data_IF_382809175600
#
_entry.id   IF_382809175600
#
_cell.length_a   1.000
_cell.length_b   1.000
_cell.length_c   1.000
_cell.angle_alpha   90.00
_cell.angle_beta   90.00
_cell.angle_gamma   90.00
#
_symmetry.space_group_name_H-M   'P 1'
#
loop_
_entity.id
_entity.type
_entity.pdbx_description
1 polymer ?
#
# COMPACT_ATOMS: atom_id res chain seq x y z
N UNK A 1 11.81 0.06 44.47
CA UNK A 1 11.23 -0.07 43.60
C UNK A 1 11.90 -0.85 43.04
N UNK A 2 10.37 -1.72 42.74
CA UNK A 2 11.01 -2.91 41.72
C UNK A 2 11.65 -2.93 40.47
N UNK A 3 12.76 -3.86 39.71
CA UNK A 3 13.65 -2.91 39.02
C UNK A 3 12.45 -3.38 37.79
N UNK A 4 12.31 -2.56 36.95
CA UNK A 4 11.33 -2.89 35.15
C UNK A 4 12.31 -3.23 34.92
N UNK A 5 11.92 -4.82 33.98
CA UNK A 5 12.72 -5.76 33.46
C UNK A 5 12.63 -4.91 32.09
N UNK A 6 12.00 -4.34 31.89
CA UNK A 6 11.69 -3.43 30.06
C UNK A 6 12.60 -2.56 29.84
N UNK A 7 12.57 -1.62 30.87
CA UNK A 7 13.67 -0.62 31.25
C UNK A 7 15.36 -1.05 31.04
N UNK A 8 15.41 -1.99 31.67
CA UNK A 8 16.98 -2.44 32.11
C UNK A 8 17.44 -3.01 30.82
N UNK A 9 16.66 -3.83 29.94
CA UNK A 9 16.67 -4.32 29.12
C UNK A 9 16.58 -2.99 27.93
N UNK A 10 15.85 -2.07 28.00
CA UNK A 10 16.20 -0.71 26.67
C UNK A 10 17.72 -0.22 27.09
N UNK A 11 17.86 -0.17 28.11
CA UNK A 11 19.37 0.46 28.29
C UNK A 11 20.22 -0.41 28.35
N UNK A 12 20.28 -1.49 28.54
CA UNK A 12 21.43 -2.66 28.24
C UNK A 12 21.53 -2.72 26.59
N UNK A 13 20.38 -2.61 26.22
CA UNK A 13 20.81 -2.61 24.34
C UNK A 13 21.14 -1.41 23.82
N UNK A 14 20.95 -0.17 24.53
CA UNK A 14 21.37 0.79 24.14
C UNK A 14 22.93 1.17 24.41
N UNK A 15 23.43 0.43 25.21
CA UNK A 15 24.59 0.32 25.86
C UNK A 15 25.26 -0.69 24.50
N UNK A 16 24.88 -1.78 23.98
CA UNK A 16 25.33 -2.22 23.43
C UNK A 16 25.30 -1.48 21.82
N UNK A 17 25.50 -0.27 21.26
CA UNK A 17 25.21 0.36 20.08
C UNK A 17 23.81 -0.05 19.43
N UNK A 18 23.07 -0.29 19.95
CA UNK A 18 21.33 -0.74 19.52
C UNK A 18 20.64 0.86 19.88
N UNK A 19 19.81 1.10 18.55
CA UNK A 19 19.32 1.97 18.81
C UNK A 19 17.53 1.43 19.02
N UNK A 20 17.36 2.27 20.28
CA UNK A 20 15.87 1.71 20.96
C UNK A 20 14.95 2.69 21.01
N UNK A 21 13.69 2.19 20.79
CA UNK A 21 12.58 2.75 21.20
C UNK A 21 11.11 2.01 21.88
N UNK A 22 10.66 2.44 22.34
CA UNK A 22 9.52 2.32 23.33
C UNK A 22 8.23 2.01 22.07
N UNK A 23 7.69 0.49 22.27
CA UNK A 23 6.75 0.09 21.52
C UNK A 23 5.53 -0.19 22.94
N UNK A 24 4.08 -0.44 22.02
CA UNK A 24 3.16 -0.09 22.72
C UNK A 24 2.77 -1.66 23.70
N UNK A 25 2.51 -1.94 25.02
CA UNK A 25 2.94 -2.84 25.70
C UNK A 25 1.75 -3.97 25.00
N UNK A 26 1.89 -5.19 25.07
CA UNK A 26 1.34 -6.56 24.23
C UNK A 26 1.00 -5.66 22.34
N UNK A 27 1.44 -5.20 22.11
CA UNK A 27 1.60 -4.83 20.75
C UNK A 27 2.69 -4.26 19.89
N UNK A 28 2.87 -4.33 19.00
CA UNK A 28 3.87 -3.79 17.69
C UNK A 28 4.09 -2.86 17.46
N UNK A 29 3.18 -1.58 17.52
CA UNK A 29 3.10 -0.06 17.60
C UNK A 29 4.03 0.51 18.40
N UNK A 30 4.98 1.63 18.03
CA UNK A 30 6.07 2.53 18.50
C UNK A 30 4.96 3.51 18.91
N UNK A 31 5.02 3.94 20.23
CA UNK A 31 4.25 4.84 20.92
C UNK A 31 4.53 6.49 20.63
N UNK A 32 5.65 6.64 19.83
CA UNK A 32 5.92 8.25 19.10
C UNK A 32 6.90 7.90 17.55
N UNK A 33 6.88 8.92 17.16
CA UNK A 33 7.45 8.92 15.51
C UNK A 33 8.37 8.44 15.50
N UNK A 34 8.98 7.29 15.16
CA UNK A 34 10.42 6.60 15.51
C UNK A 34 11.39 6.61 14.73
N UNK A 35 11.07 7.59 13.43
CA UNK A 35 11.89 7.63 12.52
C UNK A 35 12.93 8.29 12.57
N UNK A 36 13.02 9.04 13.43
CA UNK A 36 13.85 9.77 14.42
C UNK A 36 15.48 8.60 14.83
N UNK A 37 14.59 8.23 15.00
CA UNK A 37 15.50 7.22 16.02
C UNK A 37 16.19 6.20 14.65
N UNK A 38 16.41 6.24 13.44
CA UNK A 38 17.18 5.79 12.36
C UNK A 38 18.08 6.13 12.25
N UNK A 39 18.19 7.80 12.46
CA UNK A 39 19.84 8.53 12.25
C UNK A 39 20.09 8.75 14.11
N UNK A 40 19.15 9.40 14.83
CA UNK A 40 19.74 9.50 16.32
C UNK A 40 19.73 8.67 16.69
N UNK A 41 20.08 7.82 17.64
CA UNK A 41 19.71 6.88 18.74
C UNK A 41 19.69 7.71 19.88
N UNK A 42 18.46 7.08 20.70
CA UNK A 42 17.99 7.76 22.20
C UNK A 42 19.15 7.12 23.74
N UNK A 43 19.70 8.62 23.87
CA UNK A 43 20.77 8.14 25.22
C UNK A 43 19.34 7.45 25.80
N UNK A 44 20.51 7.65 27.64
CA UNK A 44 19.72 6.63 28.64
C UNK A 44 19.15 7.91 29.34
N UNK A 45 18.86 9.03 29.68
CA UNK A 45 17.93 10.19 29.78
C UNK A 45 16.41 10.19 29.27
N UNK A 46 16.66 10.12 27.78
CA UNK A 46 15.44 9.62 27.23
C UNK A 46 14.70 8.63 27.21
N UNK A 47 15.58 7.49 26.87
CA UNK A 47 15.37 6.21 27.90
C UNK A 47 14.43 5.96 29.19
N UNK A 48 14.76 6.21 30.19
CA UNK A 48 14.48 6.79 31.15
C UNK A 48 13.33 7.23 31.32
N UNK A 49 13.51 8.46 30.63
CA UNK A 49 12.00 9.31 30.28
C UNK A 49 10.78 8.73 29.32
N UNK A 50 10.86 7.86 28.90
CA UNK A 50 10.03 7.32 27.77
C UNK A 50 9.33 5.98 29.09
N UNK A 51 9.92 5.35 29.62
CA UNK A 51 9.46 4.55 30.55
C UNK A 51 9.03 4.66 31.44
N UNK A 52 9.59 6.40 32.35
CA UNK A 52 8.79 6.78 33.23
C UNK A 52 7.73 6.97 32.27
N UNK A 53 7.01 7.38 31.73
CA UNK A 53 5.88 7.88 31.24
C UNK A 53 5.23 6.67 30.51
N UNK A 54 5.36 5.46 30.15
CA UNK A 54 5.06 4.24 29.59
C UNK A 54 6.09 2.89 30.46
N UNK A 55 5.40 2.78 31.88
CA UNK A 55 6.17 1.62 32.35
C UNK A 55 6.41 0.69 31.82
N UNK A 56 5.03 -0.15 30.63
CA UNK A 56 4.92 -0.99 30.60
C UNK A 56 5.74 -1.55 29.09
N UNK A 57 5.90 -1.38 28.41
CA UNK A 57 6.49 0.00 27.04
C UNK A 57 7.55 -1.76 26.23
N UNK A 58 6.82 -2.49 26.02
CA UNK A 58 7.65 -2.68 24.84
C UNK A 58 9.15 -2.47 24.04
N UNK A 59 10.38 -3.03 23.84
CA UNK A 59 11.59 -2.80 23.31
C UNK A 59 11.27 -3.11 22.03
N UNK A 60 11.25 -1.84 21.34
CA UNK A 60 12.05 -2.02 19.84
C UNK A 60 13.40 -1.50 19.50
N UNK A 61 14.25 -2.24 18.44
CA UNK A 61 14.87 -1.86 18.11
C UNK A 61 15.14 -1.73 16.39
N UNK A 62 15.28 -0.67 16.19
CA UNK A 62 15.21 -0.23 14.70
C UNK A 62 16.73 -0.75 14.82
N UNK A 63 16.76 -1.49 13.00
CA UNK A 63 17.46 -2.27 11.96
C UNK A 63 18.39 -1.47 11.34
N UNK A 64 19.12 -2.09 10.55
CA UNK A 64 20.01 -1.30 9.64
C UNK A 64 21.51 -0.89 10.28
N UNK A 65 22.04 0.28 9.99
CA UNK A 65 23.50 0.55 9.89
C UNK A 65 23.54 1.51 11.07
N UNK A 66 22.28 1.86 11.85
CA UNK A 66 22.24 2.76 13.19
C UNK A 66 22.65 1.69 14.16
N UNK A 67 21.80 0.35 14.48
CA UNK A 67 22.27 -0.35 15.03
C UNK A 67 23.51 -1.99 14.50
N UNK A 68 23.67 -1.68 13.37
CA UNK A 68 24.49 -2.64 13.22
C UNK A 68 23.97 -4.08 12.40
N UNK A 69 22.39 -3.96 12.59
CA UNK A 69 21.88 -5.43 12.06
C UNK A 69 21.07 -5.14 10.89
N UNK A 70 21.30 -6.39 10.88
CA UNK A 70 19.73 -7.42 9.45
C UNK A 70 19.42 -7.95 10.53
N UNK A 71 17.84 -8.19 10.21
CA UNK A 71 17.31 -9.50 10.89
C UNK A 71 16.43 -9.85 10.25
N UNK A 72 16.17 -11.48 10.02
CA UNK A 72 15.51 -12.31 9.13
C UNK A 72 14.16 -12.42 9.84
N UNK A 73 13.49 -12.38 10.16
CA UNK A 73 12.12 -12.53 10.44
C UNK A 73 11.19 -13.83 9.63
N UNK A 74 11.41 -14.58 10.31
CA UNK A 74 10.33 -15.77 10.18
C UNK A 74 8.78 -16.01 10.70
N UNK A 75 7.86 -16.21 10.16
CA UNK A 75 6.69 -16.54 10.27
C UNK A 75 6.14 -17.62 9.57
N UNK A 76 5.68 -18.05 10.57
CA UNK A 76 5.19 -19.92 10.89
C UNK A 76 6.24 -20.55 10.69
N UNK A 77 5.44 -21.85 10.34
CA UNK A 77 6.26 -22.87 9.81
C UNK A 77 6.92 -22.40 8.50
N UNK A 78 6.09 -21.91 7.35
CA UNK A 78 6.59 -22.00 6.33
C UNK A 78 8.21 -21.10 6.40
N UNK A 79 7.81 -19.75 6.53
CA UNK A 79 9.32 -19.31 7.16
C UNK A 79 10.63 -19.91 7.80
N UNK A 80 10.06 -21.26 8.45
CA UNK A 80 11.26 -21.84 8.82
C UNK A 80 11.59 -23.07 7.69
N UNK A 81 10.22 -23.53 6.50
CA UNK A 81 11.01 -23.89 5.90
C UNK A 81 11.81 -23.74 5.14
N UNK A 82 11.41 -22.40 4.32
CA UNK A 82 12.23 -21.20 3.42
C UNK A 82 13.39 -20.89 4.03
N UNK A 83 13.67 -20.97 5.10
CA UNK A 83 15.07 -20.35 5.72
C UNK A 83 15.89 -21.13 5.70
N UNK A 84 15.77 -22.58 5.73
CA UNK A 84 15.93 -24.07 5.56
C UNK A 84 16.72 -24.18 4.18
N UNK A 85 16.01 -23.75 3.20
CA UNK A 85 16.14 -23.33 1.74
C UNK A 85 17.46 -21.92 1.68
N UNK A 86 17.72 -21.35 2.41
CA UNK A 86 18.11 -20.10 1.77
C UNK A 86 19.70 -20.45 2.48
N UNK A 87 20.12 -21.56 3.31
CA UNK A 87 21.05 -22.15 3.99
C UNK A 87 21.75 -20.93 4.41
N UNK A 88 21.45 -19.89 5.36
CA UNK A 88 22.14 -19.13 5.82
C UNK A 88 23.00 -19.43 7.22
N UNK A 89 23.89 -19.10 7.28
CA UNK A 89 24.97 -19.43 8.95
C UNK A 89 23.92 -18.81 9.97
N UNK A 90 24.18 -19.99 11.20
CA UNK A 90 23.15 -20.05 12.16
C UNK A 90 23.90 -18.67 12.82
N UNK A 91 22.70 -17.96 13.32
CA UNK A 91 22.83 -16.72 14.27
C UNK A 91 22.40 -16.13 15.08
N UNK A 92 22.35 -15.54 15.98
CA UNK A 92 21.49 -15.32 17.28
C UNK A 92 20.29 -15.29 16.67
N UNK A 93 19.38 -16.13 17.88
CA UNK A 93 17.67 -16.59 17.23
C UNK A 93 17.09 -16.10 18.64
N UNK A 94 16.15 -14.96 18.55
CA UNK A 94 14.86 -14.60 19.17
C UNK A 94 13.56 -15.14 18.58
N UNK A 95 12.73 -15.87 19.70
CA UNK A 95 11.61 -16.80 18.98
C UNK A 95 10.99 -15.68 19.40
N UNK A 96 9.63 -15.17 18.55
CA UNK A 96 8.28 -14.17 18.94
C UNK A 96 7.44 -15.12 18.77
N UNK A 97 6.06 -14.44 18.87
CA UNK A 97 4.93 -14.78 18.88
C UNK A 97 4.13 -15.82 18.31
N UNK A 98 4.99 -15.74 16.69
CA UNK A 98 4.55 -16.79 15.68
C UNK A 98 5.56 -17.10 15.10
N UNK A 99 6.43 -16.73 15.29
CA UNK A 99 8.21 -17.58 14.75
C UNK A 99 9.39 -17.01 15.01
N UNK A 100 10.45 -16.82 14.45
CA UNK A 100 11.37 -16.40 15.01
C UNK A 100 12.38 -15.08 14.54
N UNK A 101 13.06 -14.32 15.13
CA UNK A 101 13.96 -13.45 14.79
C UNK A 101 15.43 -13.95 14.57
N UNK A 102 16.05 -14.09 12.87
CA UNK A 102 17.25 -14.18 13.13
C UNK A 102 18.29 -13.21 12.81
N UNK A 103 19.21 -12.58 13.69
CA UNK A 103 20.08 -11.61 13.79
C UNK A 103 21.13 -11.95 12.84
N UNK A 104 21.43 -11.17 12.22
CA UNK A 104 22.76 -10.63 11.33
C UNK A 104 23.40 -9.59 11.52
N UNK A 105 24.86 -9.62 10.98
CA UNK A 105 25.49 -8.31 11.05
C UNK A 105 24.93 -6.95 10.09
N UNK A 106 24.87 -5.87 10.37
CA UNK A 106 23.93 -4.94 8.83
C UNK A 106 24.93 -5.14 7.65
N UNK A 107 24.12 -5.93 6.99
CA UNK A 107 24.58 -6.17 5.11
C UNK A 107 23.77 -4.72 4.40
N UNK A 108 24.47 -4.00 3.80
CA UNK A 108 23.94 -2.89 2.87
C UNK A 108 23.15 -3.36 2.06
N UNK A 109 23.14 -4.38 1.67
CA UNK A 109 22.46 -5.05 0.23
C UNK A 109 21.33 -5.59 0.54
N UNK A 110 21.25 -6.08 1.80
CA UNK A 110 19.98 -6.23 2.27
C UNK A 110 18.73 -5.12 2.73
N UNK A 111 17.83 -4.86 2.09
CA UNK A 111 16.91 -3.67 2.24
C UNK A 111 15.65 -4.29 3.41
N UNK A 112 15.22 -3.40 4.06
CA UNK A 112 14.03 -3.84 4.69
C UNK A 112 12.60 -4.13 3.41
N UNK A 113 11.98 -5.25 3.81
CA UNK A 113 10.75 -5.64 3.03
C UNK A 113 10.37 -7.08 3.79
N UNK A 114 8.94 -7.42 3.28
CA UNK A 114 8.41 -8.44 3.69
C UNK A 114 7.98 -9.65 2.15
N UNK A 115 7.84 -10.74 2.50
CA UNK A 115 7.44 -11.82 1.70
C UNK A 115 8.69 -11.83 0.14
N UNK A 116 10.07 -11.96 0.83
CA UNK A 116 11.34 -12.26 -0.05
C UNK A 116 10.84 -13.98 -0.31
N UNK A 117 10.35 -14.79 0.59
CA UNK A 117 10.11 -15.53 0.17
C UNK A 117 9.05 -16.17 1.23
N UNK A 118 7.90 -17.29 1.19
CA UNK A 118 6.97 -17.91 2.15
C UNK A 118 7.31 -17.40 3.39
N UNK A 119 6.53 -16.89 4.44
CA UNK A 119 6.99 -16.47 5.72
C UNK A 119 8.13 -15.75 5.95
N UNK A 120 9.09 -15.25 4.85
CA UNK A 120 10.46 -14.80 5.20
C UNK A 120 10.17 -13.00 5.15
N UNK A 121 10.23 -12.26 6.26
CA UNK A 121 10.78 -10.94 5.73
C UNK A 121 11.53 -10.61 6.33
N UNK A 122 12.30 -9.32 5.91
CA UNK A 122 13.79 -8.59 6.22
C UNK A 122 13.41 -7.11 7.22
N UNK A 123 13.99 -6.97 7.92
CA UNK A 123 14.40 -5.75 8.90
C UNK A 123 15.91 -5.01 8.56
N UNK A 124 15.84 -3.76 7.80
CA UNK A 124 17.21 -3.44 7.58
C UNK A 124 17.39 -2.07 8.03
N UNK A 125 17.71 -1.25 7.30
CA UNK A 125 17.77 0.17 7.51
C UNK A 125 15.81 0.64 7.10
N UNK A 126 15.26 1.11 7.68
CA UNK A 126 13.67 2.24 7.43
C UNK A 126 13.06 0.75 8.12
N UNK A 127 13.28 -0.09 8.72
CA UNK A 127 12.64 -1.09 9.74
C UNK A 127 13.34 -1.31 10.93
N UNK A 128 12.07 -2.05 11.99
CA UNK A 128 12.63 -2.19 13.20
C UNK A 128 12.12 -3.85 13.47
N UNK A 129 12.59 -3.89 15.16
CA UNK A 129 11.80 -5.71 15.58
C UNK A 129 11.80 -5.09 16.94
N UNK A 130 10.80 -6.09 17.61
CA UNK A 130 10.28 -6.31 18.85
C UNK A 130 11.50 -6.69 19.70
N UNK A 131 11.97 -6.42 20.49
CA UNK A 131 12.83 -6.88 21.16
C UNK A 131 12.87 -7.70 22.32
N UNK A 132 13.17 -8.96 22.87
CA UNK A 132 13.25 -9.46 24.23
C UNK A 132 13.31 -8.86 25.87
N UNK A 133 12.85 -8.52 26.61
CA UNK A 133 11.87 -9.49 27.17
C UNK A 133 10.19 -9.25 26.79
N UNK A 134 9.75 -8.45 25.51
CA UNK A 134 9.02 -7.61 25.59
C UNK A 134 7.43 -8.95 24.94
N UNK A 135 6.35 -8.34 25.30
CA UNK A 135 4.81 -9.20 24.88
C UNK A 135 4.22 -8.69 23.89
N UNK A 136 3.48 -9.28 23.35
CA UNK A 136 2.63 -9.40 22.49
C UNK A 136 1.63 -10.53 22.49
N UNK A 137 -0.33 -10.37 22.32
CA UNK A 137 -0.76 -11.06 21.99
C UNK A 137 -0.64 -12.53 23.72
N UNK A 138 -0.41 -11.68 24.46
CA UNK A 138 -0.24 -12.76 25.28
C UNK A 138 1.17 -13.89 25.18
N UNK A 139 1.69 -13.55 24.40
CA UNK A 139 3.51 -14.45 24.12
C UNK A 139 4.34 -13.04 23.94
N UNK A 140 5.86 -14.01 24.80
CA UNK A 140 6.85 -13.10 25.32
C UNK A 140 7.48 -13.53 23.65
N UNK A 141 8.44 -12.17 24.17
CA UNK A 141 9.88 -12.61 22.53
C UNK A 141 10.59 -12.84 23.37
N UNK A 142 11.41 -14.18 23.21
CA UNK A 142 12.77 -14.83 24.19
C UNK A 142 13.70 -15.35 23.70
N UNK A 143 14.98 -15.10 23.55
CA UNK A 143 16.17 -15.25 23.31
C UNK A 143 16.70 -16.95 22.94
N UNK A 144 16.15 -17.84 22.25
CA UNK A 144 16.27 -19.37 22.28
C UNK A 144 17.68 -19.52 22.07
N UNK A 145 18.36 -18.86 21.19
CA UNK A 145 19.76 -19.37 21.02
C UNK A 145 20.77 -17.87 21.54
N UNK A 146 21.63 -18.05 22.38
CA UNK A 146 22.65 -16.86 22.59
C UNK A 146 23.60 -16.95 21.66
N UNK A 147 23.81 -16.61 20.38
CA UNK A 147 24.59 -16.85 19.39
C UNK A 147 25.63 -15.76 19.10
N UNK A 148 27.06 -15.36 18.71
CA UNK A 148 27.31 -13.86 18.41
C UNK A 148 26.32 -14.01 17.18
N UNK A 149 26.27 -12.78 16.90
CA UNK A 149 25.84 -12.05 15.59
C UNK A 149 26.98 -12.37 14.55
N UNK A 150 26.64 -12.90 13.24
CA UNK A 150 27.58 -12.81 12.33
C UNK A 150 27.20 -12.68 11.10
N UNK A 151 28.02 -12.44 10.41
CA UNK A 151 27.58 -11.53 8.82
C UNK A 151 26.82 -13.27 8.06
N UNK A 152 25.89 -12.38 6.87
CA UNK A 152 25.15 -13.20 6.31
C UNK A 152 26.05 -14.24 5.26
N UNK A 153 27.24 -13.26 4.86
CA UNK A 153 28.04 -13.64 3.62
C UNK A 153 27.16 -14.00 2.61
N UNK A 154 27.54 -14.48 1.78
CA UNK A 154 27.15 -14.58 0.17
C UNK A 154 25.40 -14.60 0.27
N UNK A 155 24.86 -12.93 -0.27
CA UNK A 155 23.41 -13.00 0.00
C UNK A 155 22.57 -13.77 -1.25
N UNK A 156 21.30 -15.10 -0.36
CA UNK A 156 20.79 -15.67 -1.65
C UNK A 156 20.03 -14.48 -2.43
N UNK A 157 20.04 -15.14 -3.52
CA UNK A 157 19.66 -14.10 -5.12
C UNK A 157 17.76 -13.41 -4.32
N UNK A 158 17.06 -14.76 -3.99
CA UNK A 158 15.53 -14.45 -2.93
C UNK A 158 16.10 -13.43 -2.26
N UNK A 159 16.92 -13.16 -1.63
CA UNK A 159 17.12 -11.75 -0.52
C UNK A 159 17.13 -10.23 -1.19
N UNK A 160 17.84 -10.86 -2.50
CA UNK A 160 17.97 -9.04 -2.95
C UNK A 160 16.88 -8.77 -4.09
N UNK A 161 15.79 -9.69 -4.10
CA UNK A 161 14.76 -9.08 -5.25
C UNK A 161 13.71 -7.91 -4.35
N UNK A 162 13.71 -6.77 -5.28
CA UNK A 162 13.38 -5.86 -4.55
C UNK A 162 11.65 -5.79 -4.88
N UNK A 163 11.16 -6.78 -3.81
CA UNK A 163 9.79 -6.84 -3.56
C UNK A 163 9.19 -5.17 -2.36
N UNK A 164 9.27 -4.53 -2.84
CA UNK A 164 8.36 -3.17 -2.77
C UNK A 164 7.11 -3.52 -1.85
N UNK A 165 7.28 -3.89 0.02
CA UNK A 165 6.22 -4.33 0.56
C UNK A 165 4.85 -5.13 -0.11
N UNK A 166 5.35 -5.99 0.42
CA UNK A 166 4.07 -7.25 0.85
C UNK A 166 3.14 -7.40 -0.41
N UNK A 167 3.50 -8.62 -0.94
CA UNK A 167 2.68 -9.65 -1.26
C UNK A 167 3.25 -11.26 -0.98
N UNK A 168 2.75 -11.86 -0.57
CA UNK A 168 3.30 -13.59 -0.86
C UNK A 168 3.52 -13.92 -2.06
N UNK A 169 4.44 -15.22 -2.37
CA UNK A 169 4.87 -15.74 -3.39
C UNK A 169 3.55 -16.17 -4.41
N UNK A 170 2.98 -15.60 -5.16
CA UNK A 170 1.55 -15.99 -5.69
C UNK A 170 1.91 -17.74 -5.95
N UNK A 171 1.02 -19.00 -5.32
CA UNK A 171 0.69 -19.88 -6.51
C UNK A 171 0.17 -19.11 -8.10
N UNK A 172 0.68 -19.88 -8.72
CA UNK A 172 0.71 -19.67 -10.15
C UNK A 172 -0.82 -19.66 -11.09
N UNK A 173 -1.27 -19.42 -10.19
CA UNK A 173 -3.16 -19.49 -10.03
C UNK A 173 -4.04 -18.27 -9.08
N UNK A 174 -4.60 -17.58 -10.42
CA UNK A 174 -5.35 -16.86 -10.16
C UNK A 174 -6.10 -16.89 -8.90
N UNK A 175 -6.78 -16.05 -8.12
CA UNK A 175 -8.06 -16.58 -7.04
C UNK A 175 -9.18 -17.15 -7.81
N UNK A 176 -10.00 -17.57 -7.08
CA UNK A 176 -11.44 -17.85 -8.05
C UNK A 176 -11.80 -17.10 -8.76
N UNK A 177 -12.18 -15.92 -7.83
CA UNK A 177 -13.38 -15.00 -8.08
C UNK A 177 -12.86 -14.64 -8.67
N UNK A 178 -11.14 -14.04 -9.49
CA UNK A 178 -10.81 -13.11 -10.55
C UNK A 178 -11.05 -14.22 -12.17
N UNK A 179 -11.01 -15.32 -12.04
CA UNK A 179 -11.33 -16.41 -13.09
C UNK A 179 -12.80 -16.21 -13.27
N UNK A 180 -13.28 -16.04 -12.27
CA UNK A 180 -15.61 -16.40 -12.66
C UNK A 180 -15.95 -15.04 -12.75
N UNK A 181 -14.75 -13.62 -12.77
CA UNK A 181 -15.46 -12.79 -13.35
C UNK A 181 -14.82 -12.47 -14.74
N UNK A 182 -13.40 -13.13 -14.72
CA UNK A 182 -13.26 -12.78 -16.50
C UNK A 182 -13.91 -13.68 -17.40
N UNK A 183 -14.54 -15.01 -17.10
CA UNK A 183 -15.86 -15.97 -17.14
C UNK A 183 -16.94 -15.90 -17.64
N UNK A 184 -17.75 -15.22 -16.61
CA UNK A 184 -18.81 -14.83 -16.45
C UNK A 184 -19.36 -13.43 -16.59
N UNK A 185 -18.40 -12.08 -16.40
CA UNK A 185 -19.02 -10.81 -15.78
C UNK A 185 -19.29 -10.24 -15.12
N UNK A 186 -20.01 -9.17 -14.66
CA UNK A 186 -20.82 -8.89 -12.49
C UNK A 186 -22.38 -8.62 -13.29
N UNK A 187 -22.99 -9.00 -12.71
CA UNK A 187 -24.39 -8.91 -12.53
C UNK A 187 -24.53 -7.15 -12.12
N UNK A 188 -26.20 -7.14 -12.03
CA UNK A 188 -26.32 -5.05 -12.16
C UNK A 188 -26.58 -4.96 -10.78
N UNK A 189 -26.10 -4.08 -10.55
CA UNK A 189 -25.46 -3.20 -9.27
C UNK A 189 -23.97 -3.97 -8.63
N UNK A 190 -23.25 -4.55 -9.17
CA UNK A 190 -21.81 -5.01 -8.85
C UNK A 190 -20.95 -5.11 -9.77
N UNK A 191 -20.77 -4.25 -10.74
CA UNK A 191 -20.39 -4.21 -12.09
C UNK A 191 -19.18 -3.08 -11.66
N UNK A 192 -19.52 -1.95 -11.41
CA UNK A 192 -18.15 -0.94 -10.89
C UNK A 192 -17.67 -1.66 -10.26
N UNK A 193 -17.68 -2.35 -8.75
CA UNK A 193 -16.82 -2.48 -7.16
C UNK A 193 -16.66 -3.68 -7.92
N UNK A 194 -16.83 -4.85 -8.85
CA UNK A 194 -15.94 -6.53 -9.13
C UNK A 194 -15.30 -5.44 -10.42
N UNK A 195 -15.41 -4.64 -11.31
CA UNK A 195 -14.40 -4.01 -11.98
C UNK A 195 -13.29 -3.48 -11.13
N UNK A 196 -13.49 -2.52 -10.27
CA UNK A 196 -12.52 -2.14 -9.90
C UNK A 196 -11.93 -3.02 -8.43
N UNK A 197 -11.77 -3.71 -8.36
CA UNK A 197 -11.70 -5.00 -7.34
C UNK A 197 -10.90 -6.05 -8.75
N UNK A 198 -11.24 -6.13 -9.49
CA UNK A 198 -10.41 -7.05 -10.88
C UNK A 198 -9.18 -6.29 -11.33
N UNK A 199 -9.32 -4.42 -11.87
CA UNK A 199 -8.68 -3.61 -11.73
C UNK A 199 -6.89 -3.39 -10.81
N UNK A 200 -8.01 -3.33 -9.17
CA UNK A 200 -6.81 -3.22 -8.97
C UNK A 200 -5.75 -5.08 -8.07
N UNK A 201 -6.84 -5.83 -8.62
CA UNK A 201 -5.94 -7.76 -8.35
C UNK A 201 -4.59 -7.38 -9.69
N UNK A 202 -5.23 -6.91 -10.59
CA UNK A 202 -4.30 -6.85 -11.79
C UNK A 202 -3.31 -6.00 -11.90
N UNK A 203 -3.62 -4.97 -11.15
CA UNK A 203 -2.26 -3.48 -11.53
C UNK A 203 -1.78 -4.03 -9.78
N UNK A 204 -2.23 -5.07 -8.84
CA UNK A 204 -0.74 -5.42 -8.11
C UNK A 204 -0.11 -6.34 -8.67
N UNK A 205 -0.71 -7.31 -9.90
CA UNK A 205 0.63 -7.70 -10.80
C UNK A 205 1.71 -7.19 -11.34
N UNK A 206 1.22 -5.80 -11.60
CA UNK A 206 2.07 -5.38 -12.40
C UNK A 206 1.67 -4.76 -13.69
N UNK A 207 1.06 -5.15 -14.24
CA UNK A 207 0.28 -4.90 -15.37
C UNK A 207 0.06 -3.69 -15.57
N UNK A 208 0.29 -2.92 -16.68
CA UNK A 208 0.38 -1.30 -17.28
C UNK A 208 -1.45 -1.17 -17.24
N UNK A 209 -1.94 0.03 -16.35
CA UNK A 209 -3.12 0.02 -16.82
C UNK A 209 -4.18 0.34 -17.86
N UNK A 210 -3.10 0.62 -19.39
CA UNK A 210 -3.81 0.33 -20.81
C UNK A 210 -4.14 -1.17 -20.98
N UNK A 211 -3.11 -2.07 -20.40
CA UNK A 211 -3.12 -3.86 -20.46
C UNK A 211 -4.00 -4.20 -19.55
N UNK A 212 -4.86 -4.08 -18.71
CA UNK A 212 -5.59 -3.91 -17.57
C UNK A 212 -6.63 -3.88 -18.63
N UNK A 213 -6.75 -2.67 -18.73
CA UNK A 213 -8.32 -2.21 -19.77
C UNK A 213 -8.89 -3.14 -20.96
N UNK A 214 -7.55 -3.33 -21.21
CA UNK A 214 -7.55 -4.43 -22.85
C UNK A 214 -8.10 -5.58 -22.31
N UNK A 215 -7.45 -6.13 -21.02
CA UNK A 215 -7.71 -7.28 -20.62
C UNK A 215 -9.14 -7.51 -20.13
N UNK A 216 -10.01 -6.38 -19.51
CA UNK A 216 -10.97 -6.02 -18.88
C UNK A 216 -12.22 -6.15 -20.11
N UNK A 217 -11.85 -6.06 -21.13
CA UNK A 217 -12.94 -6.23 -22.16
C UNK A 217 -14.03 -6.72 -22.12
N UNK A 218 -13.06 -8.51 -22.27
CA UNK A 218 -13.88 -9.62 -22.00
C UNK A 218 -14.84 -9.95 -20.99
N UNK A 219 -14.69 -8.86 -19.58
CA UNK A 219 -15.41 -9.17 -18.24
C UNK A 219 -16.52 -7.70 -19.07
N UNK A 220 -16.14 -6.36 -19.37
CA UNK A 220 -17.10 -5.72 -19.50
C UNK A 220 -18.36 -6.03 -20.69
N UNK A 221 -17.90 -6.66 -22.02
CA UNK A 221 -19.00 -7.37 -22.73
C UNK A 221 -19.75 -8.54 -22.22
N UNK A 222 -19.49 -9.13 -20.95
CA UNK A 222 -19.87 -9.76 -19.95
C UNK A 222 -20.60 -9.94 -18.80
N UNK A 223 -20.64 -8.59 -18.55
CA UNK A 223 -21.85 -7.93 -17.64
C UNK A 223 -23.06 -7.42 -17.85
N UNK A 224 -23.84 -7.49 -16.84
CA UNK A 224 -25.26 -7.06 -17.05
C UNK A 224 -25.76 -6.26 -16.54
N UNK A 225 -26.52 -5.13 -17.22
CA UNK A 225 -25.81 -4.91 -18.72
C UNK A 225 -24.88 -5.35 -18.77
N UNK A 226 -24.15 -4.75 -20.27
CA UNK A 226 -22.49 -4.76 -20.67
C UNK A 226 -22.24 -3.36 -20.09
N UNK A 227 -21.33 -3.10 -19.71
CA UNK A 227 -20.41 -2.10 -19.47
C UNK A 227 -19.74 -2.00 -20.95
N UNK A 228 -19.92 -0.62 -21.34
CA UNK A 228 -19.46 0.48 -22.25
C UNK A 228 -17.79 0.30 -22.15
N UNK A 229 -16.84 0.27 -23.29
CA UNK A 229 -15.28 0.52 -23.17
C UNK A 229 -14.74 1.69 -22.21
N UNK A 230 -15.58 2.66 -22.32
CA UNK A 230 -15.40 4.00 -21.84
C UNK A 230 -15.66 3.97 -20.64
N UNK A 231 -17.05 3.17 -20.00
CA UNK A 231 -17.31 3.12 -18.39
C UNK A 231 -16.11 2.62 -17.96
N UNK A 232 -15.97 1.56 -18.65
CA UNK A 232 -15.12 0.55 -17.65
C UNK A 232 -13.30 1.12 -17.86
N UNK A 233 -13.02 1.88 -18.73
CA UNK A 233 -11.59 2.83 -18.87
C UNK A 233 -11.76 3.94 -17.40
N UNK A 234 -12.92 4.47 -17.62
CA UNK A 234 -12.99 5.46 -16.11
C UNK A 234 -13.28 4.67 -14.76
N UNK A 235 -13.85 3.95 -14.81
CA UNK A 235 -14.03 3.38 -13.41
C UNK A 235 -11.94 2.11 -13.09
N UNK A 236 -11.83 1.64 -14.18
CA UNK A 236 -9.91 1.41 -14.06
C UNK A 236 -9.20 2.53 -13.47
N UNK A 237 -9.23 3.68 -14.56
CA UNK A 237 -8.55 5.10 -14.01
C UNK A 237 -8.60 5.94 -12.73
N UNK A 238 -10.42 5.50 -12.47
CA UNK A 238 -10.44 5.83 -10.73
C UNK A 238 -9.85 5.41 -9.88
N UNK A 239 -9.92 3.84 -10.23
CA UNK A 239 -9.89 2.53 -9.29
C UNK A 239 -8.10 3.01 -8.86
N UNK A 240 -7.57 2.89 -10.26
CA UNK A 240 -5.47 3.11 -10.48
C UNK A 240 -5.09 4.16 -10.14
N UNK A 241 -5.85 5.68 -9.09
CA UNK A 241 -5.15 6.83 -9.42
C UNK A 241 -3.95 6.94 -10.03
N UNK A 242 -3.29 7.37 -11.48
CA UNK A 242 -2.22 7.47 -11.83
C UNK A 242 -1.82 8.96 -11.28
N UNK A 243 -0.92 9.24 -10.61
CA UNK A 243 0.25 10.91 -10.12
C UNK A 243 0.46 10.89 -11.72
N UNK A 244 -0.26 11.26 -12.51
CA UNK A 244 0.57 12.09 -13.42
C UNK A 244 0.50 13.55 -12.81
N UNK A 245 1.47 13.85 -12.62
CA UNK A 245 1.84 15.29 -12.03
C UNK A 245 1.27 16.12 -13.30
N UNK A 246 -0.67 16.66 -13.39
CA UNK A 246 -0.98 17.39 -13.78
C UNK A 246 -0.42 18.77 -13.21
N UNK A 247 0.37 19.73 -13.82
CA UNK A 247 0.36 20.82 -13.37
C UNK A 247 -1.09 21.45 -13.22
N UNK A 248 -1.25 21.94 -11.99
CA UNK A 248 -2.40 22.70 -11.87
C UNK A 248 -2.76 23.95 -12.65
N UNK A 249 -3.14 23.53 -14.10
CA UNK A 249 -3.61 24.34 -15.12
C UNK A 249 -5.02 25.35 -14.31
N UNK A 250 -4.70 26.49 -14.40
CA UNK A 250 -6.07 27.44 -13.77
C UNK A 250 -7.10 27.60 -14.81
N UNK A 251 -8.20 26.96 -14.65
CA UNK A 251 -8.97 27.71 -16.09
C UNK A 251 -9.81 28.77 -15.88
N UNK A 252 -9.27 29.84 -16.42
CA UNK A 252 -9.82 30.80 -16.34
C UNK A 252 -10.50 31.38 -17.45
N UNK A 253 -11.86 31.84 -17.10
CA UNK A 253 -12.76 32.39 -17.75
C UNK A 253 -13.61 31.88 -18.53
N UNK A 254 -15.06 32.01 -18.83
CA UNK A 254 -16.40 31.28 -19.33
C UNK A 254 -16.86 30.05 -20.25
N UNK A 255 -17.10 28.84 -20.38
CA UNK A 255 -16.66 28.06 -21.57
C UNK A 255 -17.56 28.79 -22.87
N UNK A 256 -17.25 28.27 -23.98
CA UNK A 256 -18.56 28.49 -24.85
C UNK A 256 -19.43 27.30 -24.60
N UNK A 257 -20.81 27.96 -24.85
CA UNK A 257 -21.65 27.23 -24.52
C UNK A 257 -22.13 26.62 -25.77
N UNK A 258 -22.64 25.21 -26.08
CA UNK A 258 -23.58 25.28 -27.24
C UNK A 258 -24.68 24.14 -26.79
N UNK A 259 -25.43 24.08 -27.03
CA UNK A 259 -26.64 23.59 -26.83
C UNK A 259 -27.45 22.73 -28.81
N UNK A 260 -27.32 21.66 -28.58
CA UNK A 260 -27.63 20.84 -29.78
C UNK A 260 -29.02 20.04 -29.71
N UNK A 261 -29.81 20.32 -28.74
CA UNK A 261 -31.07 19.70 -28.57
C UNK A 261 -30.95 18.32 -27.33
N UNK A 262 -30.55 17.65 -27.62
CA UNK A 262 -30.06 16.20 -26.90
C UNK A 262 -28.98 16.41 -25.74
N UNK A 263 -28.02 16.91 -26.05
CA UNK A 263 -27.02 17.78 -25.08
C UNK A 263 -26.88 18.78 -25.13
N UNK A 264 -25.63 19.11 -24.28
CA UNK A 264 -25.05 20.22 -23.95
C UNK A 264 -23.41 20.50 -23.78
N UNK A 265 -22.65 21.27 -24.53
CA UNK A 265 -21.28 21.46 -24.57
C UNK A 265 -21.07 22.24 -24.28
N UNK A 266 -20.02 22.54 -23.41
CA UNK A 266 -19.08 23.66 -22.91
C UNK A 266 -17.95 23.21 -23.40
N UNK A 267 -16.88 24.19 -23.78
CA UNK A 267 -15.85 24.11 -24.36
C UNK A 267 -14.70 25.14 -23.97
N UNK A 268 -13.32 24.56 -23.33
CA UNK A 268 -12.94 25.88 -23.37
C UNK A 268 -11.44 25.47 -24.33
N UNK A 269 -11.58 26.75 -25.47
CA UNK A 269 -10.55 25.91 -26.51
C UNK A 269 -9.11 25.99 -26.25
N UNK A 270 -8.82 27.58 -25.52
CA UNK A 270 -7.51 27.75 -24.56
C UNK A 270 -7.07 26.43 -23.93
N UNK A 271 -7.55 25.65 -23.71
CA UNK A 271 -7.58 24.74 -22.63
C UNK A 271 -7.50 23.51 -23.31
N UNK A 272 -8.08 23.28 -24.52
CA UNK A 272 -8.71 22.24 -25.38
C UNK A 272 -9.73 21.48 -24.64
N UNK A 273 -10.05 21.53 -23.51
CA UNK A 273 -11.30 21.29 -22.60
C UNK A 273 -12.64 21.14 -22.98
N UNK A 274 -13.16 20.00 -23.22
CA UNK A 274 -14.88 19.59 -23.72
C UNK A 274 -15.46 19.72 -22.44
N UNK A 275 -16.11 19.90 -22.20
CA UNK A 275 -17.94 18.92 -20.76
C UNK A 275 -18.86 18.99 -21.78
N UNK A 276 -19.20 17.44 -21.56
CA UNK A 276 -20.37 17.35 -22.53
C UNK A 276 -21.25 16.77 -21.46
N UNK A 277 -22.75 16.92 -21.39
CA UNK A 277 -23.98 16.93 -21.12
C UNK A 277 -24.95 16.28 -21.82
N UNK A 278 -24.81 15.45 -21.92
CA UNK A 278 -26.06 14.11 -23.02
C UNK A 278 -27.02 13.61 -21.73
N UNK A 279 -28.34 13.15 -22.73
CA UNK A 279 -29.56 12.54 -22.00
C UNK A 279 -29.65 12.69 -20.86
N UNK A 280 -30.36 14.21 -21.05
CA UNK A 280 -30.57 15.04 -19.56
C UNK A 280 -32.20 14.98 -19.23
N UNK A 281 -32.56 14.12 -18.14
CA UNK A 281 -33.61 13.60 -17.68
C UNK A 281 -34.19 14.50 -16.30
N UNK A 282 -34.82 14.90 -16.14
CA UNK A 282 -35.72 15.42 -15.36
C UNK A 282 -36.95 15.13 -14.33
N UNK A 283 -36.79 14.39 -13.26
CA UNK A 283 -37.64 14.14 -12.21
C UNK A 283 -38.21 14.97 -11.48
N UNK A 284 -39.18 14.94 -10.70
CA UNK A 284 -39.85 16.03 -9.88
C UNK A 284 -38.65 16.48 -8.46
N UNK A 285 -37.64 15.41 -8.18
CA UNK A 285 -36.92 15.99 -7.17
C UNK A 285 -35.19 15.86 -7.48
N UNK A 286 -35.29 15.12 -9.15
CA UNK A 286 -33.56 15.27 -9.54
C UNK A 286 -33.44 16.10 -10.83
N UNK A 287 -32.25 16.43 -11.67
CA UNK A 287 -31.50 16.42 -12.44
C UNK A 287 -30.51 15.63 -13.34
N UNK A 288 -30.68 14.31 -14.02
CA UNK A 288 -29.74 13.64 -14.23
C UNK A 288 -29.30 13.92 -15.64
N UNK A 289 -27.77 13.61 -15.88
CA UNK A 289 -27.44 13.49 -17.34
C UNK A 289 -26.24 12.44 -17.06
N UNK A 290 -26.11 12.36 -18.58
CA UNK A 290 -24.64 11.40 -18.71
C UNK A 290 -23.68 12.82 -18.74
N UNK A 291 -22.77 12.93 -18.02
CA UNK A 291 -21.38 13.81 -18.24
C UNK A 291 -20.40 13.25 -18.60
N UNK A 292 -19.58 14.02 -19.73
CA UNK A 292 -18.35 13.56 -20.34
C UNK A 292 -17.42 14.23 -20.04
N UNK A 293 -16.39 14.50 -19.96
CA UNK A 293 -15.33 15.50 -19.66
C UNK A 293 -14.07 14.80 -20.14
N UNK A 294 -13.49 15.89 -21.29
CA UNK A 294 -12.29 15.27 -22.33
C UNK A 294 -11.53 16.41 -23.29
N UNK A 295 -10.08 15.93 -23.23
CA UNK A 295 -9.46 16.52 -24.20
C UNK A 295 -9.65 16.76 -25.73
N UNK A 296 -9.75 17.78 -26.19
CA UNK A 296 -9.83 17.27 -27.66
C UNK A 296 -8.64 18.08 -28.52
N UNK A 297 -8.23 16.49 -29.32
CA UNK A 297 -6.81 16.19 -29.37
C UNK A 297 -7.06 16.83 -31.11
N UNK A 298 -5.52 17.26 -32.26
CA UNK A 298 -5.42 18.05 -32.87
C UNK A 298 -5.91 16.95 -33.87
N UNK A 299 -5.96 15.69 -34.03
CA UNK A 299 -6.48 14.88 -34.65
C UNK A 299 -7.73 14.79 -34.76
N UNK A 300 -8.17 15.35 -33.76
CA UNK A 300 -10.30 15.52 -33.58
C UNK A 300 -10.82 14.41 -32.38
N UNK A 301 -9.51 13.61 -32.36
CA UNK A 301 -9.88 12.19 -31.42
C UNK A 301 -9.93 12.99 -29.54
N UNK A 302 -10.48 12.07 -29.47
CA UNK A 302 -10.96 12.58 -27.54
C UNK A 302 -10.09 11.88 -26.81
N UNK A 303 -9.53 12.73 -25.43
CA UNK A 303 -8.56 12.28 -24.83
C UNK A 303 -9.39 12.47 -23.46
N UNK A 304 -10.17 11.80 -22.96
CA UNK A 304 -11.37 11.58 -21.93
C UNK A 304 -10.63 11.56 -20.51
N UNK A 305 -11.52 12.74 -19.89
CA UNK A 305 -10.44 13.03 -18.41
C UNK A 305 -11.05 12.28 -17.27
N UNK A 306 -12.96 12.32 -18.15
CA UNK A 306 -14.15 12.07 -16.37
C UNK A 306 -15.22 11.51 -17.77
N UNK A 307 -15.93 10.92 -17.20
CA UNK A 307 -17.30 10.77 -17.61
C UNK A 307 -17.43 8.98 -18.84
N UNK A 308 -18.12 8.20 -19.67
CA UNK A 308 -19.29 9.32 -19.47
C UNK A 308 -20.59 8.71 -18.05
N UNK A 309 -20.64 9.36 -17.27
CA UNK A 309 -20.82 9.30 -15.73
C UNK A 309 -22.12 9.41 -15.68
N UNK A 310 -23.34 8.43 -15.08
CA UNK A 310 -24.77 9.26 -14.58
C UNK A 310 -24.59 10.22 -13.41
N UNK A 311 -24.85 11.31 -13.65
CA UNK A 311 -24.61 12.17 -12.68
C UNK A 311 -25.69 13.08 -11.97
N UNK A 312 -26.03 12.93 -11.21
CA UNK A 312 -26.99 14.18 -10.74
C UNK A 312 -26.82 15.58 -10.74
N UNK A 313 -26.87 16.31 -10.95
CA UNK A 313 -26.44 18.16 -11.17
C UNK A 313 -27.53 18.73 -9.63
N UNK A 314 -28.03 18.50 -9.19
CA UNK A 314 -29.06 18.68 -8.13
C UNK A 314 -28.43 18.68 -6.78
N UNK A 315 -27.49 17.56 -6.50
CA UNK A 315 -26.99 17.14 -5.32
C UNK A 315 -25.97 17.62 -4.99
N UNK A 316 -25.58 18.06 -3.76
CA UNK A 316 -24.57 19.03 -3.47
C UNK A 316 -23.37 17.84 -2.94
N UNK A 317 -23.55 16.80 -2.98
CA UNK A 317 -22.98 15.23 -2.96
C UNK A 317 -22.20 14.93 -4.01
N UNK A 318 -23.05 15.57 -4.76
CA UNK A 318 -21.85 14.96 -6.34
C UNK A 318 -21.59 15.88 -7.16
N UNK A 319 -22.05 17.32 -6.95
CA UNK A 319 -21.11 18.69 -7.43
C UNK A 319 -19.81 18.89 -6.29
N UNK A 320 -19.85 18.24 -4.80
CA UNK A 320 -18.52 18.27 -4.08
C UNK A 320 -17.58 17.55 -4.36
N UNK A 321 -18.01 16.28 -4.97
CA UNK A 321 -17.19 14.87 -5.72
C UNK A 321 -16.79 15.03 -6.92
N UNK A 322 -17.27 16.16 -7.71
CA UNK A 322 -16.79 16.39 -8.89
C UNK A 322 -15.62 17.37 -8.86
N UNK A 323 -15.85 18.55 -8.06
CA UNK A 323 -15.46 19.41 -7.49
C UNK A 323 -13.77 18.88 -6.60
N UNK A 324 -14.31 17.65 -6.04
CA UNK A 324 -12.74 17.52 -5.43
C UNK A 324 -12.24 16.59 -6.56
N UNK A 325 -12.55 15.74 -7.26
CA UNK A 325 -11.91 15.17 -8.36
C UNK A 325 -11.25 15.76 -9.58
N UNK A 326 -11.73 17.40 -9.46
CA UNK A 326 -11.14 18.34 -10.83
C UNK A 326 -9.99 18.86 -9.85
N UNK A 327 -9.74 19.24 -8.90
CA UNK A 327 -8.78 20.13 -7.95
C UNK A 327 -7.77 19.37 -7.80
N UNK A 328 -7.47 18.04 -7.97
CA UNK A 328 -6.32 17.02 -7.54
C UNK A 328 -5.97 16.53 -8.94
#
# INVERSE_FOLDING_TARGET
>A
MSANPLLEAALQYARQGLSVIPVQAEGKKPLHEWKDAQEHPAGEAQIHDWWSQYPRSNVGIVCGAISGVTVVDLDGPDGLTSFKELGLPTSRVVKTPHGYHIYYLYTPDLHTGAAFLPGIDVRSDGGFVVAPPSQASGKSYEVLQDHPIVEIGPIPHELLSQHRNGTAPESNTAPGWVSDLLAHGAPEGSRNNDAIRLAGYLHSKGHPVDIIATMMEGFAAKCQPPMEQHELRSVIQSALRYPQKQAAVRIDGAPQMENLGDRYVFRWPNHNLVVEMGSIHRDHEDIRCLLDLYREMEDGSRDYLYGPVKYNIVTTGDRTGLTRYLKD
#
